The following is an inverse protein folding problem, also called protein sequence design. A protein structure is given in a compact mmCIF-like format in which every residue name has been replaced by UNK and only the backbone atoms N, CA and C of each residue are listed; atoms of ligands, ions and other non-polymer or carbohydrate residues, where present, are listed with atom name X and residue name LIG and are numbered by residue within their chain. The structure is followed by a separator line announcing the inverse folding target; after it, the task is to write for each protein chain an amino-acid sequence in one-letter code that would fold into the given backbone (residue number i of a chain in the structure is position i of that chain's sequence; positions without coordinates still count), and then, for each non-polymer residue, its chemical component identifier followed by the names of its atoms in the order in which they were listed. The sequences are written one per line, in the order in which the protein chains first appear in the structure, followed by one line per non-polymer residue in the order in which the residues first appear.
data_IF_267888678275
#
_entry.id   IF_267888678275
#
_cell.length_a   1.000
_cell.length_b   1.000
_cell.length_c   1.000
_cell.angle_alpha   90.00
_cell.angle_beta   90.00
_cell.angle_gamma   90.00
#
_symmetry.space_group_name_H-M   'P 1'
#
loop_
_entity.id
_entity.type
_entity.pdbx_description
1 polymer ?
#
# COMPACT_ATOMS: atom_id res chain seq x y z
N UNK A 1 -28.26 -3.42 4.67
CA UNK A 1 -27.01 -3.78 4.71
C UNK A 1 -25.81 -3.46 3.61
N UNK A 2 -25.56 -1.95 3.33
CA UNK A 2 -24.66 -1.99 2.40
C UNK A 2 -23.73 -3.34 2.12
N UNK A 3 -22.99 -3.97 1.64
CA UNK A 3 -21.85 -5.31 1.27
C UNK A 3 -20.84 -3.95 1.28
N UNK A 4 -20.06 -3.68 1.88
CA UNK A 4 -18.87 -2.97 2.20
C UNK A 4 -17.59 -4.20 1.70
N UNK A 5 -17.44 -4.33 0.40
CA UNK A 5 -16.04 -5.60 0.00
C UNK A 5 -15.46 -4.46 0.26
N UNK A 6 -14.44 -5.25 0.60
CA UNK A 6 -12.85 -5.28 0.53
C UNK A 6 -11.70 -3.99 0.84
N UNK A 7 -11.31 -4.17 2.25
CA UNK A 7 -10.02 -3.44 2.30
C UNK A 7 -9.23 -4.84 1.84
N UNK A 8 -8.43 -4.66 1.19
CA UNK A 8 -6.79 -5.56 1.47
C UNK A 8 -5.86 -5.29 2.54
N UNK A 9 -6.56 -6.43 3.40
CA UNK A 9 -5.95 -6.39 4.67
C UNK A 9 -4.97 -7.55 4.90
N UNK A 10 -3.43 -7.32 5.31
CA UNK A 10 -2.82 -8.37 5.44
C UNK A 10 -1.91 -8.10 6.82
N UNK A 11 -1.92 -8.91 7.59
CA UNK A 11 -1.05 -9.63 8.63
C UNK A 11 -1.03 -10.83 9.15
N UNK A 12 -0.03 -11.95 8.71
CA UNK A 12 0.51 -12.77 9.13
C UNK A 12 1.95 -12.73 9.69
N UNK A 13 2.42 -12.45 11.48
CA UNK A 13 3.74 -12.43 11.66
C UNK A 13 4.38 -14.41 11.09
N UNK A 14 4.17 -14.52 10.42
CA UNK A 14 4.74 -16.05 10.37
C UNK A 14 4.99 -16.85 9.08
N UNK A 15 4.07 -16.21 8.15
CA UNK A 15 4.40 -16.97 6.96
C UNK A 15 5.37 -15.75 5.54
N UNK A 16 6.25 -16.25 5.39
CA UNK A 16 7.04 -15.39 4.66
C UNK A 16 6.53 -15.50 3.31
N UNK A 17 5.99 -14.62 2.96
CA UNK A 17 4.94 -14.79 1.65
C UNK A 17 6.30 -14.35 0.46
N UNK A 18 6.94 -13.87 0.35
CA UNK A 18 8.09 -13.92 -0.04
C UNK A 18 9.22 -15.48 -1.22
N UNK A 19 8.80 -15.91 -0.62
CA UNK A 19 9.05 -17.31 -0.84
C UNK A 19 8.11 -17.89 -2.48
N UNK A 20 7.17 -17.30 -2.39
CA UNK A 20 6.36 -17.64 -3.62
C UNK A 20 6.40 -16.23 -4.49
N UNK A 21 6.77 -15.32 -4.35
CA UNK A 21 7.26 -14.15 -5.09
C UNK A 21 8.74 -13.77 -5.67
N UNK A 22 9.50 -14.86 -5.35
CA UNK A 22 10.76 -14.91 -5.89
C UNK A 22 11.22 -15.98 -6.35
N UNK A 23 10.43 -17.09 -6.79
CA UNK A 23 10.68 -18.34 -7.24
C UNK A 23 9.55 -18.44 -8.10
N UNK A 24 9.32 -17.47 -8.91
CA UNK A 24 8.27 -17.87 -10.12
C UNK A 24 7.12 -18.89 -10.21
N UNK A 25 6.48 -18.40 -8.97
CA UNK A 25 5.49 -19.45 -8.85
C UNK A 25 4.39 -18.66 -9.54
N UNK A 26 3.39 -19.52 -9.93
CA UNK A 26 1.32 -19.51 -10.64
C UNK A 26 1.00 -18.56 -9.46
N UNK A 27 0.75 -18.33 -8.70
CA UNK A 27 0.35 -17.72 -7.17
C UNK A 27 0.12 -16.15 -7.44
N UNK A 28 1.11 -15.23 -7.89
CA UNK A 28 1.63 -14.57 -8.22
C UNK A 28 0.55 -13.76 -9.42
N UNK A 29 0.84 -14.66 -10.15
CA UNK A 29 -0.08 -14.20 -11.54
C UNK A 29 -1.92 -14.19 -11.27
N UNK A 30 -2.13 -15.63 -10.27
CA UNK A 30 -3.16 -15.46 -9.98
C UNK A 30 -3.77 -14.58 -9.09
N UNK A 31 -3.24 -13.47 -7.95
CA UNK A 31 -3.32 -12.44 -7.30
C UNK A 31 -3.39 -11.20 -8.07
N UNK A 32 -2.65 -10.94 -9.45
CA UNK A 32 -2.76 -9.94 -10.06
C UNK A 32 -3.85 -10.18 -11.18
N UNK A 33 -4.57 -11.26 -11.19
CA UNK A 33 -5.75 -11.45 -11.87
C UNK A 33 -6.92 -11.10 -11.45
N UNK A 34 -7.16 -11.80 -10.11
CA UNK A 34 -8.19 -11.40 -9.21
C UNK A 34 -8.01 -9.89 -8.99
N UNK A 35 -6.96 -9.48 -8.29
CA UNK A 35 -6.68 -8.13 -8.49
C UNK A 35 -7.07 -7.38 -9.54
N UNK A 36 -7.05 -7.35 -10.10
CA UNK A 36 -7.33 -6.59 -11.36
C UNK A 36 -8.91 -7.06 -12.13
N UNK A 37 -9.58 -7.91 -11.90
CA UNK A 37 -11.26 -7.55 -11.78
C UNK A 37 -11.77 -7.32 -10.42
N UNK A 38 -11.44 -7.06 -9.24
CA UNK A 38 -11.65 -6.03 -8.40
C UNK A 38 -11.03 -4.27 -9.31
N UNK A 39 -10.15 -4.01 -9.72
CA UNK A 39 -9.67 -3.05 -9.60
C UNK A 39 -10.73 -2.34 -11.14
N UNK A 40 -10.79 -3.44 -11.90
CA UNK A 40 -11.85 -3.03 -13.38
C UNK A 40 -13.53 -2.80 -12.64
N UNK A 41 -13.94 -3.13 -11.52
CA UNK A 41 -15.13 -2.68 -10.95
C UNK A 41 -14.87 -1.61 -10.27
N UNK A 42 -13.98 -0.64 -10.18
CA UNK A 42 -13.70 0.50 -9.53
C UNK A 42 -14.15 0.65 -8.14
N UNK A 43 -13.42 -0.56 -7.42
CA UNK A 43 -13.97 -1.09 -6.20
C UNK A 43 -12.97 0.08 -5.49
N UNK A 44 -13.39 0.35 -4.34
CA UNK A 44 -12.51 1.37 -3.51
C UNK A 44 -11.95 0.81 -2.75
N UNK A 45 -10.55 0.75 -2.51
CA UNK A 45 -9.67 0.00 -2.45
C UNK A 45 -8.06 0.75 -1.73
N UNK A 46 -8.11 0.10 -0.41
CA UNK A 46 -6.91 0.70 0.69
C UNK A 46 -6.10 -0.38 0.91
N UNK A 47 -4.80 -0.27 0.67
CA UNK A 47 -3.64 -1.27 0.49
C UNK A 47 -2.53 -1.00 1.86
N UNK A 48 -2.33 -1.84 2.80
CA UNK A 48 -1.51 -1.76 3.92
C UNK A 48 -0.45 -2.82 3.81
N UNK A 49 1.13 -2.01 4.01
CA UNK A 49 2.31 -3.25 3.48
C UNK A 49 1.99 -3.73 2.20
N UNK A 50 1.79 -5.16 2.63
CA UNK A 50 2.06 -5.68 1.55
C UNK A 50 1.00 -5.40 0.38
N UNK A 51 -0.37 -5.59 0.73
CA UNK A 51 -1.30 -4.94 -0.22
C UNK A 51 -0.84 -3.45 -1.10
N UNK A 52 0.12 -2.44 -0.59
CA UNK A 52 0.71 -1.75 -1.11
C UNK A 52 1.29 -2.12 -2.43
N UNK A 53 2.44 -3.32 -1.87
CA UNK A 53 3.15 -3.65 -3.17
C UNK A 53 2.18 -4.39 -3.75
N UNK A 54 1.65 -5.15 -3.87
CA UNK A 54 0.68 -5.89 -4.71
C UNK A 54 0.00 -5.02 -5.65
N UNK A 55 -0.81 -3.92 -5.06
CA UNK A 55 -1.33 -2.68 -6.02
C UNK A 55 -0.62 -2.33 -6.68
N UNK A 56 0.39 -2.08 -6.70
CA UNK A 56 1.51 -1.27 -7.02
C UNK A 56 1.82 -2.29 -8.04
N UNK A 57 2.09 -3.18 -7.99
CA UNK A 57 2.09 -4.49 -9.52
C UNK A 57 1.47 -4.89 -10.52
N UNK A 58 -0.03 -4.56 -9.59
CA UNK A 58 -1.12 -4.42 -10.54
C UNK A 58 -1.23 -3.27 -11.63
N UNK A 59 -0.26 -2.27 -11.04
CA UNK A 59 -0.49 -1.20 -12.04
C UNK A 59 0.81 -1.21 -12.63
N UNK A 60 1.63 -2.33 -12.58
CA UNK A 60 2.43 -2.43 -13.54
C UNK A 60 4.21 -1.87 -13.13
N UNK A 61 4.03 -1.27 -11.70
CA UNK A 61 5.37 -0.58 -10.87
C UNK A 61 6.27 -1.96 -10.41
N UNK A 62 7.48 -1.65 -10.07
CA UNK A 62 7.94 -2.65 -9.66
C UNK A 62 8.35 -2.58 -8.64
N UNK A 63 8.86 -3.95 -7.77
CA UNK A 63 9.46 -3.86 -6.69
C UNK A 63 10.60 -4.48 -6.13
N UNK A 64 11.55 -4.62 -5.21
CA UNK A 64 12.61 -4.64 -5.48
C UNK A 64 13.02 -5.12 -3.70
N UNK A 65 14.22 -5.78 -3.37
CA UNK A 65 14.20 -6.24 -1.92
C UNK A 65 15.24 -5.26 -1.63
N UNK A 66 14.94 -4.83 -0.35
CA UNK A 66 16.08 -4.15 0.55
C UNK A 66 17.49 -4.80 1.22
N UNK A 67 18.29 -3.78 0.93
CA UNK A 67 19.03 -4.80 1.76
C UNK A 67 18.98 -4.51 3.34
N UNK A 68 18.34 -3.39 3.57
CA UNK A 68 18.14 -3.07 5.35
C UNK A 68 16.87 -2.85 4.77
N UNK A 69 15.58 -3.91 5.39
CA UNK A 69 14.23 -3.52 5.90
C UNK A 69 14.11 -2.25 6.81
N UNK A 70 13.09 -1.96 6.55
CA UNK A 70 12.28 -0.85 7.77
C UNK A 70 11.55 -1.72 8.75
N UNK A 71 11.68 -1.55 9.73
CA UNK A 71 11.27 -2.02 11.22
C UNK A 71 11.52 -1.40 12.68
N UNK A 72 10.39 -0.91 13.29
CA UNK A 72 9.89 -0.20 13.95
C UNK A 72 8.81 0.76 14.03
N UNK A 73 8.47 1.74 14.98
CA UNK A 73 7.52 2.72 15.06
C UNK A 73 8.00 3.89 15.33
N UNK A 74 9.01 4.49 14.94
CA UNK A 74 9.67 5.40 14.50
C UNK A 74 10.31 6.31 13.59
N UNK A 75 9.66 5.69 12.28
CA UNK A 75 9.78 5.72 10.70
C UNK A 75 8.94 7.32 10.39
N UNK A 76 9.98 8.47 10.17
CA UNK A 76 9.32 9.36 9.59
C UNK A 76 9.16 9.45 8.03
N UNK A 77 7.63 9.83 7.43
CA UNK A 77 7.23 9.87 6.40
C UNK A 77 6.78 11.06 5.71
N UNK A 78 7.21 11.34 4.57
CA UNK A 78 6.42 12.90 3.86
C UNK A 78 5.60 12.62 3.40
N UNK A 79 4.26 13.09 3.86
CA UNK A 79 3.19 13.22 3.19
C UNK A 79 3.25 14.32 1.76
N UNK A 80 3.05 13.95 0.71
CA UNK A 80 3.84 15.05 -0.54
C UNK A 80 2.57 15.87 -0.27
N UNK A 81 1.22 15.52 -0.46
CA UNK A 81 -0.13 16.49 -0.81
C UNK A 81 -0.15 17.03 0.63
N UNK A 82 -0.22 16.91 1.93
CA UNK A 82 -0.01 17.98 3.05
C UNK A 82 1.22 18.63 2.69
N UNK A 83 2.27 17.78 2.75
CA UNK A 83 3.89 18.59 2.85
C UNK A 83 3.64 18.36 4.72
N UNK A 84 3.18 17.43 5.20
CA UNK A 84 3.56 17.33 6.53
C UNK A 84 4.32 15.81 6.99
N UNK A 85 5.01 15.84 7.67
CA UNK A 85 6.03 14.48 8.38
C UNK A 85 5.07 13.79 9.64
N UNK A 86 4.91 12.72 9.37
CA UNK A 86 3.89 11.98 9.77
C UNK A 86 5.13 10.56 10.69
N UNK A 87 5.08 10.41 11.94
CA UNK A 87 5.39 9.23 12.52
C UNK A 87 4.44 7.89 12.03
N UNK A 88 5.58 6.44 11.43
CA UNK A 88 4.80 5.44 11.13
C UNK A 88 5.21 4.38 11.37
N UNK A 89 4.64 3.32 11.84
CA UNK A 89 5.12 2.16 12.00
C UNK A 89 5.32 1.40 10.94
N UNK A 90 6.74 0.64 10.65
CA UNK A 90 7.10 -0.17 9.24
C UNK A 90 7.90 -1.44 9.64
N UNK A 91 7.14 -2.23 9.16
CA UNK A 91 7.37 -3.63 9.13
C UNK A 91 7.82 -4.53 7.54
N UNK A 92 8.75 -4.26 7.08
CA UNK A 92 8.83 -4.59 5.52
C UNK A 92 10.12 -4.76 5.13
N UNK A 93 10.74 -5.25 3.99
CA UNK A 93 11.60 -5.97 3.28
C UNK A 93 11.93 -5.82 2.27
N UNK A 94 10.83 -5.06 1.51
CA UNK A 94 10.29 -4.88 0.04
C UNK A 94 10.10 -3.44 -0.19
N UNK A 95 10.31 -2.76 -0.85
CA UNK A 95 9.38 -1.05 -1.76
C UNK A 95 9.86 -1.30 -3.18
N UNK A 96 8.63 -0.40 -3.28
CA UNK A 96 8.18 0.21 -4.99
C UNK A 96 9.38 0.69 -5.33
N UNK A 97 9.60 0.70 -6.27
CA UNK A 97 10.08 1.67 -7.26
C UNK A 97 10.30 2.66 -8.12
N UNK A 98 11.02 3.94 -7.78
CA UNK A 98 10.88 4.86 -8.02
C UNK A 98 10.82 4.94 -10.02
N UNK A 99 11.30 3.76 -10.06
CA UNK A 99 12.47 3.63 -11.65
C UNK A 99 11.34 3.24 -12.68
N UNK A 100 10.73 3.89 -13.86
CA UNK A 100 9.74 3.42 -14.70
C UNK A 100 8.31 3.30 -13.34
N UNK A 101 8.55 4.46 -13.05
CA UNK A 101 6.90 4.42 -12.29
C UNK A 101 5.96 4.98 -13.38
N UNK A 102 4.60 3.85 -13.17
CA UNK A 102 3.64 4.07 -13.96
C UNK A 102 2.84 5.61 -14.31
N UNK A 103 2.64 6.10 -14.94
CA UNK A 103 1.98 7.24 -15.31
C UNK A 103 0.62 7.64 -14.13
N UNK A 104 0.01 6.75 -14.77
CA UNK A 104 -1.32 6.20 -14.06
C UNK A 104 -1.47 6.20 -12.39
N UNK A 105 -0.54 6.09 -11.58
CA UNK A 105 -0.49 6.00 -10.40
C UNK A 105 0.43 7.69 -9.66
N UNK A 106 -0.09 7.74 -8.48
CA UNK A 106 0.57 9.50 -8.11
C UNK A 106 1.72 8.85 -6.67
N UNK A 107 2.60 9.11 -6.62
CA UNK A 107 3.12 9.01 -5.19
C UNK A 107 2.79 9.98 -4.19
N UNK A 108 2.22 9.68 -3.26
CA UNK A 108 1.86 10.52 -2.27
C UNK A 108 2.24 10.12 -0.69
N UNK A 109 3.34 9.43 -0.50
CA UNK A 109 4.21 9.44 0.66
C UNK A 109 5.30 9.05 0.13
N UNK A 110 6.87 9.42 1.04
CA UNK A 110 8.19 9.29 0.98
C UNK A 110 8.74 9.06 2.30
N UNK A 111 9.21 8.00 2.49
CA UNK A 111 10.59 7.88 3.55
C UNK A 111 11.16 9.07 3.81
N UNK A 112 11.55 9.72 4.65
CA UNK A 112 12.83 11.04 4.77
C UNK A 112 13.98 9.96 5.13
N UNK A 113 14.26 9.11 5.75
CA UNK A 113 15.51 8.38 5.82
C UNK A 113 15.90 7.61 4.54
N UNK A 114 15.40 7.47 3.46
CA UNK A 114 15.94 6.64 2.13
C UNK A 114 15.19 7.13 0.52
N UNK A 115 14.04 7.92 0.76
CA UNK A 115 13.45 8.37 -0.16
C UNK A 115 12.40 7.32 -0.49
N UNK A 116 12.24 6.21 -0.11
CA UNK A 116 11.46 5.09 -0.75
C UNK A 116 10.28 5.77 -1.02
N UNK A 117 9.15 4.73 -1.76
CA UNK A 117 7.63 4.89 -2.26
C UNK A 117 7.44 4.65 -0.89
N UNK A 118 6.33 4.88 0.20
CA UNK A 118 5.84 4.76 1.20
C UNK A 118 4.50 4.86 1.05
N UNK A 119 3.74 5.18 -0.17
CA UNK A 119 2.39 5.82 -0.45
C UNK A 119 2.32 6.17 -1.77
N UNK A 120 1.51 5.56 -2.47
CA UNK A 120 0.56 5.67 -3.54
C UNK A 120 -0.61 5.87 -3.65
N UNK A 121 -1.64 6.70 -4.73
CA UNK A 121 -2.69 6.99 -5.08
C UNK A 121 -3.17 6.28 -6.69
N UNK A 122 -4.28 6.07 -7.11
CA UNK A 122 -4.44 6.02 -8.21
C UNK A 122 -5.40 7.04 -9.36
N UNK A 123 -4.94 7.93 -10.58
CA UNK A 123 -5.61 8.51 -10.94
C UNK A 123 -6.73 8.75 -11.16
N UNK A 124 -6.92 7.42 -11.85
CA UNK A 124 -8.75 6.94 -12.47
C UNK A 124 -9.11 5.52 -11.82
N UNK A 125 -8.96 5.53 -10.43
CA UNK A 125 -9.66 4.97 -9.41
C UNK A 125 -9.71 5.13 -8.07
N UNK A 126 -10.50 4.56 -7.61
CA UNK A 126 -10.99 5.05 -6.05
C UNK A 126 -9.93 4.16 -5.08
N UNK A 127 -8.71 4.46 -5.24
CA UNK A 127 -7.72 3.78 -4.69
C UNK A 127 -6.21 4.26 -3.76
N UNK A 128 -6.23 3.60 -2.56
CA UNK A 128 -4.16 4.34 -1.81
C UNK A 128 -3.69 2.74 -1.55
N UNK A 129 -2.88 3.47 -1.35
CA UNK A 129 -2.30 2.52 -0.47
C UNK A 129 -1.38 2.96 0.43
N UNK A 130 -0.58 2.64 1.38
CA UNK A 130 0.51 3.19 2.24
C UNK A 130 1.41 1.70 2.47
N UNK A 131 2.57 2.20 2.73
CA UNK A 131 3.95 0.77 2.96
C UNK A 131 4.06 0.16 4.59
N UNK A 132 3.83 1.95 4.92
CA UNK A 132 3.53 1.29 6.40
C UNK A 132 2.02 0.68 7.27
N UNK A 133 1.87 0.57 8.60
CA UNK A 133 1.28 0.11 9.13
C UNK A 133 0.40 1.56 9.97
N UNK A 134 -0.79 2.10 9.52
CA UNK A 134 -1.78 2.80 9.77
C UNK A 134 -2.60 2.71 11.63
N UNK A 135 -2.54 0.98 11.45
CA UNK A 135 -3.61 0.20 12.29
C UNK A 135 -2.37 0.25 13.76
N UNK A 136 -1.14 0.14 13.49
CA UNK A 136 -0.28 -0.12 14.57
C UNK A 136 -0.45 0.16 15.76
N UNK A 137 -0.91 -1.12 16.61
CA UNK A 137 -1.47 -0.16 18.23
C UNK A 137 -0.55 -1.52 19.30
N UNK A 138 0.45 -0.78 20.33
CA UNK A 138 1.05 0.31 20.72
C UNK A 138 1.81 1.05 19.37
N UNK A 139 1.33 2.23 18.86
CA UNK A 139 2.20 2.88 17.97
C UNK A 139 2.11 4.03 17.36
N UNK A 140 2.70 4.85 16.87
CA UNK A 140 2.20 5.89 16.73
C UNK A 140 0.83 6.21 15.72
N UNK A 141 0.32 7.40 16.12
CA UNK A 141 -0.65 7.45 15.54
C UNK A 141 -1.55 8.62 14.30
N UNK A 142 -0.56 9.23 13.78
CA UNK A 142 -0.37 10.23 13.17
C UNK A 142 -1.48 9.85 11.73
N UNK A 143 -1.43 8.66 11.23
CA UNK A 143 -1.15 8.11 10.02
C UNK A 143 -2.94 7.36 10.23
N UNK A 144 -4.03 7.42 11.39
CA UNK A 144 -4.97 6.98 11.35
C UNK A 144 -5.90 7.67 10.62
N UNK A 145 -5.48 8.60 10.48
CA UNK A 145 -6.31 9.86 9.59
C UNK A 145 -6.94 8.83 8.19
N UNK A 146 -6.60 8.36 7.53
CA UNK A 146 -5.98 7.19 6.40
C UNK A 146 -7.21 6.38 6.17
N UNK A 147 -8.02 6.05 7.69
CA UNK A 147 -8.79 5.36 7.81
C UNK A 147 -10.50 5.91 7.50
N UNK A 148 -10.13 6.82 7.92
CA UNK A 148 -11.35 8.49 7.98
C UNK A 148 -11.45 8.68 6.12
N UNK A 149 -10.49 8.27 5.35
CA UNK A 149 -9.75 8.76 4.22
C UNK A 149 -10.72 7.66 3.03
N UNK A 150 -10.42 6.41 4.26
CA UNK A 150 -10.81 5.55 2.77
C UNK A 150 -12.64 5.40 3.22
N UNK A 151 -13.38 5.55 4.16
CA UNK A 151 -14.70 5.29 4.28
C UNK A 151 -14.96 6.65 3.77
N UNK A 152 -14.70 7.75 3.68
CA UNK A 152 -14.96 8.78 2.84
C UNK A 152 -15.05 8.56 1.37
N UNK A 153 -13.81 7.84 0.73
CA UNK A 153 -13.56 7.26 -0.49
C UNK A 153 -14.80 6.01 -0.78
N UNK A 154 -15.32 5.38 0.29
CA UNK A 154 -16.36 4.23 -0.11
C UNK A 154 -17.63 4.89 -0.08
N UNK A 155 -17.97 6.15 0.76
CA UNK A 155 -19.21 6.77 0.74
C UNK A 155 -19.62 6.95 -0.80
N UNK A 156 -17.99 7.92 -1.22
CA UNK A 156 -18.77 8.94 -2.27
C UNK A 156 -18.61 8.16 -3.56
N UNK A 157 -18.40 6.33 -3.36
CA UNK A 157 -18.22 5.79 -4.70
C UNK A 157 -19.39 3.99 -4.04
N UNK A 158 -20.31 4.62 -3.18
CA UNK A 158 -21.41 4.06 -3.18
C UNK A 158 -22.90 4.31 -3.94
N UNK A 159 -22.76 4.35 -5.25
CA UNK A 159 -23.97 4.72 -6.28
C UNK A 159 -24.48 3.28 -6.71
#
# INVERSE_FOLDING_TARGET
MKDFKYCIWYTPSNIHPWNYFTKGFPAHMSIKTELNKLLNKKIPTFGICLGHQILSLAFNASTARMEKGHRGGNHPVKNLETNKVEITSQNHGFVVLDENFPSNLQITHKSLFDKTIDGISANDQPLFSVQYHPESSPGPHDSRYLFDEFINLMEKNAG
#
